data_IF_083551637984
#
_entry.id   IF_083551637984
#
_cell.length_a   1.000
_cell.length_b   1.000
_cell.length_c   1.000
_cell.angle_alpha   90.00
_cell.angle_beta   90.00
_cell.angle_gamma   90.00
#
_symmetry.space_group_name_H-M   'P 1'
#
loop_
_entity.id
_entity.type
_entity.pdbx_description
1 polymer ?
#
# COMPACT_ATOMS: atom_id res chain seq x y z
N UNK A 1 29.21 -26.65 21.84
CA UNK A 1 28.97 -25.28 20.99
C UNK A 1 27.54 -24.92 21.08
N UNK A 2 27.75 -23.94 22.16
CA UNK A 2 26.05 -23.20 22.15
C UNK A 2 25.88 -22.29 20.95
N UNK A 3 24.66 -22.38 20.43
CA UNK A 3 24.14 -21.07 19.22
C UNK A 3 23.57 -20.37 20.26
N UNK A 4 24.07 -18.79 20.25
CA UNK A 4 23.48 -17.69 20.67
C UNK A 4 21.48 -17.58 19.86
N UNK A 5 20.94 -17.32 20.88
CA UNK A 5 19.54 -17.04 20.54
C UNK A 5 19.59 -15.99 19.45
N UNK A 6 18.70 -16.10 18.78
CA UNK A 6 18.59 -14.87 17.89
C UNK A 6 17.45 -14.08 18.73
N UNK A 7 18.34 -13.31 19.02
CA UNK A 7 17.29 -11.41 19.63
C UNK A 7 17.01 -10.94 18.69
N UNK A 8 16.28 -11.29 18.10
CA UNK A 8 14.99 -10.46 16.82
C UNK A 8 14.63 -9.19 17.54
N UNK A 9 15.17 -8.70 18.23
CA UNK A 9 14.79 -7.39 19.41
C UNK A 9 16.18 -6.41 18.67
N UNK A 10 15.49 -5.08 18.55
CA UNK A 10 16.46 -3.87 18.26
C UNK A 10 17.41 -4.15 17.28
N UNK A 11 16.53 -3.59 16.12
CA UNK A 11 17.21 -2.15 15.38
C UNK A 11 16.35 -1.89 14.26
N UNK A 12 15.13 -1.52 14.96
CA UNK A 12 14.60 -0.31 13.96
C UNK A 12 13.89 0.77 14.85
N UNK A 13 14.87 1.42 15.48
CA UNK A 13 14.85 3.23 15.44
C UNK A 13 14.28 3.72 14.37
N UNK A 14 12.97 3.47 13.75
CA UNK A 14 12.77 4.17 12.65
C UNK A 14 12.27 5.65 13.67
N UNK A 15 13.16 6.57 13.30
CA UNK A 15 12.29 7.93 13.98
C UNK A 15 10.99 7.86 13.60
N UNK A 16 9.33 8.05 14.13
CA UNK A 16 8.41 8.26 13.10
C UNK A 16 8.30 9.56 13.09
N UNK A 17 8.70 10.36 11.72
CA UNK A 17 8.39 11.74 12.09
C UNK A 17 6.41 11.67 12.48
N UNK A 18 6.56 12.55 13.50
CA UNK A 18 5.45 12.93 13.66
C UNK A 18 4.45 13.45 13.61
N UNK A 19 4.66 13.44 12.22
CA UNK A 19 3.35 14.56 11.34
C UNK A 19 1.99 14.06 10.69
N UNK A 20 1.39 12.83 12.19
CA UNK A 20 0.55 12.77 11.66
C UNK A 20 -0.73 13.42 12.63
N UNK A 21 -1.41 14.27 12.02
CA UNK A 21 -2.57 15.19 12.95
C UNK A 21 -3.14 14.53 13.80
N UNK A 22 -3.64 15.18 15.25
CA UNK A 22 -3.90 14.03 16.77
C UNK A 22 -5.45 13.82 16.10
N UNK A 23 -6.20 15.15 15.48
CA UNK A 23 -6.99 14.62 14.51
C UNK A 23 -7.73 13.48 13.94
N UNK A 24 -6.85 12.95 13.26
CA UNK A 24 -7.04 11.77 12.43
C UNK A 24 -6.85 10.53 13.57
N UNK A 25 -6.20 9.87 14.26
CA UNK A 25 -6.01 9.61 15.26
C UNK A 25 -7.90 9.39 15.71
N UNK A 26 -8.04 10.58 16.70
CA UNK A 26 -9.26 10.68 17.06
C UNK A 26 -10.65 10.14 16.07
N UNK A 27 -10.51 10.36 14.81
CA UNK A 27 -11.65 9.83 14.25
C UNK A 27 -11.68 8.30 14.24
N UNK A 28 -10.24 7.66 13.73
CA UNK A 28 -10.48 6.39 13.49
C UNK A 28 -10.31 5.65 14.58
N UNK A 29 -9.89 5.87 15.82
CA UNK A 29 -10.36 5.35 17.17
C UNK A 29 -11.79 4.85 17.44
N UNK A 30 -13.19 6.09 16.92
CA UNK A 30 -14.10 5.97 16.89
C UNK A 30 -15.07 5.28 16.27
N UNK A 31 -14.49 4.93 15.30
CA UNK A 31 -15.01 4.08 13.86
C UNK A 31 -14.58 2.74 13.62
N UNK A 32 -13.50 2.38 14.44
CA UNK A 32 -12.66 1.11 14.12
C UNK A 32 -12.83 0.03 15.05
N UNK A 33 -13.74 -1.21 15.27
CA UNK A 33 -13.48 -1.96 16.30
C UNK A 33 -12.68 -2.10 16.97
N UNK A 34 -12.42 -1.95 18.24
CA UNK A 34 -11.79 -2.60 19.99
C UNK A 34 -10.80 -3.59 19.23
N UNK A 35 -11.28 -5.00 18.71
CA UNK A 35 -10.58 -5.85 17.98
C UNK A 35 -9.49 -5.31 17.10
N UNK A 36 -9.62 -4.35 16.50
CA UNK A 36 -8.88 -3.79 15.05
C UNK A 36 -7.88 -2.68 15.92
N UNK A 37 -7.81 -2.22 16.92
CA UNK A 37 -6.66 -0.92 17.28
C UNK A 37 -5.48 -1.52 17.61
N UNK A 38 -4.94 -2.36 17.33
CA UNK A 38 -3.59 -2.78 16.93
C UNK A 38 -2.75 -2.77 15.83
N UNK A 39 -4.36 -2.51 14.87
CA UNK A 39 -4.22 -2.13 13.26
C UNK A 39 -4.38 -0.96 12.63
N UNK A 40 -4.21 0.34 13.78
CA UNK A 40 -4.94 1.79 13.37
C UNK A 40 -4.31 2.26 12.36
N UNK A 41 -3.17 2.45 11.90
CA UNK A 41 -2.12 2.45 11.24
C UNK A 41 -2.53 2.24 9.79
N UNK A 42 -2.88 1.14 9.91
CA UNK A 42 -3.93 0.86 8.23
C UNK A 42 -5.62 1.53 7.65
N UNK A 43 -5.44 2.40 8.89
CA UNK A 43 -6.66 3.04 8.19
C UNK A 43 -6.04 4.49 8.38
N UNK A 44 -5.18 5.06 8.40
CA UNK A 44 -5.12 6.65 8.02
C UNK A 44 -4.86 6.37 6.74
N UNK A 45 -5.51 7.74 6.68
CA UNK A 45 -5.79 7.87 4.82
C UNK A 45 -3.82 8.08 4.37
N UNK A 46 -3.01 8.62 4.98
CA UNK A 46 -1.82 8.41 4.48
C UNK A 46 -0.70 7.14 4.02
N UNK A 47 -1.35 6.07 4.65
CA UNK A 47 -0.98 4.91 4.23
C UNK A 47 -2.18 3.97 3.30
N UNK A 48 -2.92 4.39 2.94
CA UNK A 48 -4.22 4.34 2.17
C UNK A 48 -3.49 4.70 0.61
N UNK A 49 -2.61 6.28 0.63
CA UNK A 49 -1.86 6.27 -0.55
C UNK A 49 -0.92 5.49 -0.87
N UNK A 50 0.00 5.06 -0.08
CA UNK A 50 0.78 3.92 -0.51
C UNK A 50 0.89 2.52 -0.82
N UNK A 51 1.27 1.97 -1.59
CA UNK A 51 0.91 0.50 -2.16
C UNK A 51 1.82 -0.19 -1.33
N UNK A 52 1.32 -1.04 -0.76
CA UNK A 52 1.28 -2.29 -0.34
C UNK A 52 2.80 -3.24 -0.70
N UNK A 53 3.58 -3.16 0.75
CA UNK A 53 5.08 -4.05 0.56
C UNK A 53 4.85 -4.73 -0.58
N UNK A 54 5.78 -5.18 -1.30
CA UNK A 54 6.05 -6.26 -2.20
C UNK A 54 5.91 -7.49 -1.53
N UNK A 55 4.84 -8.41 -1.78
CA UNK A 55 4.98 -9.99 -0.97
C UNK A 55 5.47 -11.14 -1.70
N UNK A 56 5.58 -12.33 -0.83
CA UNK A 56 5.75 -13.69 -1.38
C UNK A 56 4.90 -14.11 -1.92
N UNK A 57 3.52 -13.72 -1.84
CA UNK A 57 2.23 -14.04 -2.29
C UNK A 57 1.73 -13.29 -3.79
N UNK A 58 2.58 -12.33 -4.17
CA UNK A 58 2.48 -11.79 -5.35
C UNK A 58 2.27 -12.29 -6.53
N UNK A 59 1.16 -12.50 -7.40
CA UNK A 59 1.02 -13.18 -8.52
C UNK A 59 2.21 -13.10 -9.66
N UNK A 60 2.48 -13.92 -9.20
CA UNK A 60 3.85 -14.54 -10.67
C UNK A 60 2.90 -14.08 -11.82
N UNK A 61 3.44 -13.66 -12.19
CA UNK A 61 2.81 -13.88 -14.05
C UNK A 61 3.77 -14.53 -14.82
N UNK A 62 3.89 -15.69 -15.65
CA UNK A 62 5.08 -16.61 -15.90
C UNK A 62 4.85 -16.05 -17.61
N UNK A 63 5.86 -15.64 -17.81
CA UNK A 63 5.81 -15.49 -19.29
C UNK A 63 6.09 -16.14 -20.43
N UNK A 64 5.31 -16.91 -21.06
CA UNK A 64 5.57 -17.15 -22.57
C UNK A 64 6.61 -16.89 -23.53
N UNK A 65 6.51 -15.70 -23.70
CA UNK A 65 7.17 -14.41 -24.75
C UNK A 65 7.58 -13.53 -23.61
N UNK A 66 9.06 -13.06 -23.88
CA UNK A 66 9.69 -11.90 -23.23
C UNK A 66 9.05 -10.73 -23.98
N UNK A 67 8.58 -10.68 -25.14
CA UNK A 67 8.23 -9.01 -25.43
C UNK A 67 7.02 -9.63 -25.91
N UNK A 68 5.84 -8.29 -25.31
CA UNK A 68 4.01 -8.43 -25.74
C UNK A 68 4.43 -8.08 -26.72
N UNK A 69 3.27 -7.96 -28.12
CA UNK A 69 2.78 -7.94 -29.37
C UNK A 69 2.55 -6.71 -28.90
N UNK A 70 2.78 -5.62 -29.91
CA UNK A 70 2.24 -4.14 -29.96
C UNK A 70 0.90 -4.46 -30.50
N UNK A 71 -0.13 -3.84 -29.75
CA UNK A 71 -1.37 -3.49 -29.72
C UNK A 71 -1.73 -1.83 -30.28
N UNK A 72 -2.66 -1.32 -31.20
CA UNK A 72 -3.34 -0.71 -31.32
C UNK A 72 -4.31 -0.21 -29.79
N UNK A 73 -4.22 1.34 -30.11
CA UNK A 73 -5.02 1.85 -29.08
C UNK A 73 -5.79 2.20 -29.84
N UNK A 74 -7.06 1.92 -29.46
CA UNK A 74 -8.05 2.31 -30.11
C UNK A 74 -8.53 3.70 -29.56
N UNK A 75 -8.97 4.64 -30.15
CA UNK A 75 -9.43 6.13 -30.04
C UNK A 75 -10.89 5.99 -29.20
N UNK A 76 -10.20 7.01 -27.93
CA UNK A 76 -11.79 6.82 -27.24
C UNK A 76 -12.60 8.37 -27.76
N UNK A 77 -14.11 8.37 -27.86
CA UNK A 77 -14.37 9.57 -27.79
C UNK A 77 -14.15 10.64 -26.80
N UNK A 78 -14.38 11.78 -26.51
CA UNK A 78 -14.47 12.85 -25.72
C UNK A 78 -14.79 12.67 -24.74
N UNK A 79 -15.92 12.00 -24.31
CA UNK A 79 -16.64 11.79 -23.30
C UNK A 79 -15.98 10.21 -22.30
N UNK A 80 -15.26 9.62 -22.95
CA UNK A 80 -14.37 8.14 -22.47
C UNK A 80 -13.43 9.11 -22.17
N UNK A 81 -12.37 9.90 -22.94
CA UNK A 81 -11.24 10.17 -22.13
C UNK A 81 -11.35 11.43 -21.13
N UNK A 82 -12.07 12.29 -21.58
CA UNK A 82 -12.11 13.16 -20.44
C UNK A 82 -12.46 12.51 -19.14
N UNK A 83 -13.26 10.99 -18.62
CA UNK A 83 -13.90 10.14 -17.83
C UNK A 83 -12.67 9.74 -17.12
N UNK A 84 -11.81 9.10 -18.02
CA UNK A 84 -10.59 8.46 -18.09
C UNK A 84 -9.61 8.76 -17.58
N UNK A 85 -9.74 10.15 -17.71
CA UNK A 85 -8.27 11.62 -17.48
C UNK A 85 -8.32 11.36 -16.43
N UNK A 86 -10.11 12.40 -15.45
CA UNK A 86 -10.47 12.37 -14.37
C UNK A 86 -10.51 10.86 -13.44
N UNK A 87 -10.01 9.79 -14.33
CA UNK A 87 -9.85 8.46 -12.99
C UNK A 87 -8.58 8.16 -12.56
N UNK A 88 -7.69 8.72 -13.77
CA UNK A 88 -6.41 8.32 -13.55
C UNK A 88 -5.20 9.32 -12.98
N UNK A 89 -5.93 10.60 -12.85
CA UNK A 89 -5.33 11.65 -12.51
C UNK A 89 -5.14 12.22 -10.88
#
# INVERSE_FOLDING_TARGET
>A
MDLPPLSFHASLEEKWDEEEGPEEIETVLKVVPPAYHQYLDVFFKVEEEKLPPHNACDHLIELEVLIPPVGVIYSLSNQESETLQAYIS
#
